data_IF_146996792910
#
_entry.id   IF_146996792910
#
_cell.length_a   1.000
_cell.length_b   1.000
_cell.length_c   1.000
_cell.angle_alpha   90.00
_cell.angle_beta   90.00
_cell.angle_gamma   90.00
#
_symmetry.space_group_name_H-M   'P 1'
#
loop_
_entity.id
_entity.type
_entity.pdbx_description
1 polymer ?
#
# COMPACT_ATOMS: atom_id res chain seq x y z
N UNK A 1 7.18 2.97 3.09
CA UNK A 1 5.78 3.25 2.96
C UNK A 1 5.74 4.93 2.29
N UNK A 2 5.42 5.58 1.47
CA UNK A 2 4.76 6.65 1.49
C UNK A 2 3.56 7.10 1.18
N UNK A 3 2.72 8.39 1.68
CA UNK A 3 1.80 8.65 2.08
C UNK A 3 1.35 10.05 1.49
N UNK A 4 0.46 10.15 1.33
CA UNK A 4 0.24 11.69 0.76
C UNK A 4 -1.72 12.01 0.81
N UNK A 5 -1.66 13.39 1.54
CA UNK A 5 -3.30 13.65 1.43
C UNK A 5 -3.66 14.42 0.33
N UNK A 6 -4.24 14.01 -0.65
CA UNK A 6 -4.59 15.17 -1.97
C UNK A 6 -5.61 16.25 -1.66
N UNK A 7 -5.85 16.40 -2.59
CA UNK A 7 -6.24 18.07 -2.74
C UNK A 7 -8.15 18.19 -2.42
N UNK A 8 -9.25 16.65 -1.89
CA UNK A 8 -10.08 16.40 -2.08
C UNK A 8 -10.38 15.52 -0.96
N UNK A 9 -8.92 15.26 -0.15
CA UNK A 9 -8.66 15.75 1.03
C UNK A 9 -8.32 13.60 1.35
N UNK A 10 -8.70 12.63 1.06
CA UNK A 10 -8.30 11.81 0.58
C UNK A 10 -7.22 11.17 0.63
N UNK A 11 -6.47 9.81 1.26
CA UNK A 11 -4.98 9.63 1.61
C UNK A 11 -4.68 8.99 0.38
N UNK A 12 -3.38 8.78 -0.32
CA UNK A 12 -2.69 7.96 -1.39
C UNK A 12 -1.79 7.45 -0.45
N UNK A 13 -1.64 5.94 -0.53
CA UNK A 13 -0.87 5.74 0.15
C UNK A 13 -0.29 4.91 -0.86
N UNK A 14 1.75 4.53 -0.76
CA UNK A 14 2.39 3.82 -1.71
C UNK A 14 3.32 2.78 -0.64
N UNK A 15 3.21 1.43 -0.88
CA UNK A 15 4.14 0.81 0.03
C UNK A 15 5.02 0.09 -1.04
N UNK A 16 6.45 0.07 -0.89
CA UNK A 16 7.33 -0.46 -1.79
C UNK A 16 8.04 -1.70 -1.14
N UNK A 17 8.35 -2.41 -1.20
CA UNK A 17 9.32 -3.72 -1.04
C UNK A 17 10.76 -3.64 -1.91
N UNK A 18 11.88 -2.87 -1.83
CA UNK A 18 12.86 -2.68 -3.03
C UNK A 18 13.49 -3.81 -2.36
N UNK A 19 13.91 -5.26 -1.57
CA UNK A 19 14.57 -5.90 -1.04
C UNK A 19 14.28 -6.82 -1.60
N UNK A 20 15.31 -8.38 -1.65
CA UNK A 20 15.42 -9.49 -2.30
C UNK A 20 14.33 -10.59 -1.06
N UNK A 21 14.14 -9.75 0.06
CA UNK A 21 13.38 -10.83 0.93
C UNK A 21 12.03 -10.16 0.96
N UNK A 22 10.78 -11.01 1.70
CA UNK A 22 9.20 -10.37 2.11
C UNK A 22 9.08 -9.47 3.18
N UNK A 23 8.59 -9.04 3.32
CA UNK A 23 8.39 -7.79 4.75
C UNK A 23 6.85 -8.19 4.62
N UNK A 24 6.85 -7.95 6.27
CA UNK A 24 6.01 -8.06 7.05
C UNK A 24 5.10 -6.56 7.31
N UNK A 25 3.81 -6.25 6.06
CA UNK A 25 3.21 -5.15 6.00
C UNK A 25 2.08 -5.24 5.60
N UNK A 26 0.73 -5.40 6.45
CA UNK A 26 -0.39 -5.55 6.33
C UNK A 26 -1.32 -4.68 4.63
N UNK A 27 -2.18 -5.50 4.37
CA UNK A 27 -2.29 -4.89 3.00
C UNK A 27 -3.32 -3.67 3.49
N UNK A 28 -3.73 -2.84 2.70
CA UNK A 28 -4.10 -1.60 3.19
C UNK A 28 -5.66 -1.92 2.26
N UNK A 29 -7.15 -1.33 2.82
CA UNK A 29 -8.47 -2.20 2.57
C UNK A 29 -8.71 -1.73 1.36
N UNK A 30 -8.16 -0.12 0.64
CA UNK A 30 -8.42 -0.11 -0.59
C UNK A 30 -7.43 0.12 -1.84
N UNK A 31 -6.98 -1.27 -1.86
CA UNK A 31 -5.87 -1.34 -2.81
C UNK A 31 -6.16 -0.47 -4.16
N UNK A 32 -5.55 0.11 -5.04
CA UNK A 32 -5.56 0.79 -6.71
C UNK A 32 -4.71 -0.29 -7.18
N UNK A 33 -3.37 -0.98 -6.63
CA UNK A 33 -2.72 -1.68 -7.69
C UNK A 33 -1.96 -2.71 -6.61
N UNK A 34 -1.16 -3.57 -7.00
CA UNK A 34 -0.41 -4.47 -6.55
C UNK A 34 0.23 -4.78 -7.74
N UNK A 35 1.50 -5.44 -7.54
CA UNK A 35 2.20 -6.04 -7.91
C UNK A 35 1.78 -7.62 -7.80
N UNK A 36 1.63 -8.55 -8.82
CA UNK A 36 1.33 -9.85 -8.75
C UNK A 36 2.39 -10.63 -8.19
N UNK A 37 2.03 -10.73 -7.28
CA UNK A 37 2.72 -11.61 -6.09
C UNK A 37 2.09 -11.45 -4.49
N UNK A 38 1.10 -12.72 -4.63
CA UNK A 38 0.44 -12.48 -4.09
C UNK A 38 0.33 -13.05 -2.49
N UNK A 39 0.75 -12.17 -1.48
CA UNK A 39 1.25 -12.68 0.09
C UNK A 39 0.57 -12.18 1.42
N UNK A 40 -1.10 -11.41 0.54
CA UNK A 40 -1.62 -11.44 1.67
C UNK A 40 -0.71 -10.17 2.99
N UNK A 41 -0.59 -10.86 3.68
CA UNK A 41 -0.35 -9.83 4.72
C UNK A 41 1.47 -9.32 4.66
N UNK A 42 2.14 -9.84 3.75
CA UNK A 42 4.02 -9.41 3.35
C UNK A 42 3.86 -8.81 1.78
N UNK A 43 4.40 -7.71 2.08
CA UNK A 43 5.61 -7.50 0.53
C UNK A 43 6.33 -8.40 0.16
N UNK A 44 5.84 -9.00 -0.86
CA UNK A 44 6.92 -9.70 -1.81
C UNK A 44 7.79 -9.34 -1.87
N UNK A 45 9.42 -9.60 -2.67
CA UNK A 45 10.33 -9.20 -3.11
C UNK A 45 10.06 -8.18 -4.02
N UNK A 46 10.88 -7.18 -4.18
CA UNK A 46 11.01 -6.37 -5.22
C UNK A 46 9.02 -5.90 -6.12
N UNK A 47 8.22 -5.65 -4.98
CA UNK A 47 6.85 -5.35 -5.43
C UNK A 47 6.15 -4.20 -4.65
N UNK A 48 5.30 -3.58 -5.20
CA UNK A 48 4.44 -2.25 -4.88
C UNK A 48 3.03 -2.38 -4.92
N UNK A 49 2.89 -1.60 -3.39
CA UNK A 49 1.16 -1.95 -3.46
C UNK A 49 0.65 -0.22 -3.64
N UNK A 50 -0.63 -0.01 -3.57
CA UNK A 50 -1.37 1.20 -3.84
C UNK A 50 -1.97 1.18 -3.80
N UNK A 51 -2.74 2.17 -2.24
CA UNK A 51 -4.16 2.47 -2.13
C UNK A 51 -4.51 3.76 -1.75
N UNK A 52 -6.10 3.95 -1.85
CA UNK A 52 -6.38 5.41 -1.82
C UNK A 52 -7.74 5.24 -0.97
N UNK A 53 -7.02 5.67 0.21
CA UNK A 53 -8.63 5.70 1.58
C UNK A 53 -9.01 6.77 1.32
N UNK A 54 -10.51 6.81 1.34
CA UNK A 54 -11.09 8.51 1.57
C UNK A 54 -11.09 9.05 2.93
N UNK A 55 -11.54 10.26 2.73
CA UNK A 55 -11.64 10.91 3.99
C UNK A 55 -12.55 10.90 5.06
N UNK A 56 -11.48 10.41 6.11
CA UNK A 56 -12.60 10.03 7.63
C UNK A 56 -11.92 8.23 7.65
N UNK A 57 -11.29 7.46 7.14
CA UNK A 57 -11.36 6.28 6.53
C UNK A 57 -9.87 6.46 7.27
N UNK A 58 -8.91 6.59 8.03
CA UNK A 58 -8.05 6.22 8.71
C UNK A 58 -8.43 5.53 10.03
N UNK A 59 -8.01 3.85 10.74
CA UNK A 59 -7.84 3.70 11.85
C UNK A 59 -6.61 4.62 12.63
#
# INVERSE_FOLDING_TARGET
>A
TARWRLGNGSLLQIDLNLGATPLDHPAPPHLLFETSAHEGAQLAPFSARVALSPVGDHP
#
